data_IF_389391472901
#
_entry.id   IF_389391472901
#
_cell.length_a   1.000
_cell.length_b   1.000
_cell.length_c   1.000
_cell.angle_alpha   90.00
_cell.angle_beta   90.00
_cell.angle_gamma   90.00
#
_symmetry.space_group_name_H-M   'P 1'
#
loop_
_entity.id
_entity.type
_entity.pdbx_description
1 polymer ?
#
# COMPACT_ATOMS: atom_id res chain seq x y z
N UNK A 1 8.61 7.03 -26.13
CA UNK A 1 9.78 5.96 -25.01
C UNK A 1 8.86 4.98 -24.88
N UNK A 2 9.40 3.83 -24.48
CA UNK A 2 8.41 2.52 -24.58
C UNK A 2 7.77 2.25 -23.48
N UNK A 3 6.54 2.44 -22.85
CA UNK A 3 6.37 1.69 -21.85
C UNK A 3 5.03 1.14 -21.87
N UNK A 4 4.93 -0.06 -22.65
CA UNK A 4 3.76 -1.06 -22.77
C UNK A 4 4.30 -2.51 -22.70
N UNK A 5 5.14 -2.57 -21.59
CA UNK A 5 4.92 -4.37 -21.64
C UNK A 5 3.42 -4.40 -21.20
N UNK A 6 3.11 -5.35 -22.14
CA UNK A 6 1.37 -5.07 -21.58
C UNK A 6 1.00 -5.63 -20.15
N UNK A 7 0.30 -4.91 -19.33
CA UNK A 7 0.08 -5.41 -17.81
C UNK A 7 -0.85 -6.46 -17.34
N UNK A 8 -0.70 -7.14 -16.50
CA UNK A 8 -1.33 -8.42 -16.54
C UNK A 8 -2.67 -8.84 -16.41
N UNK A 9 -3.38 -9.68 -17.08
CA UNK A 9 -4.68 -9.08 -17.67
C UNK A 9 -5.70 -9.69 -16.52
N UNK A 10 -5.03 -10.45 -15.14
CA UNK A 10 -5.83 -10.99 -13.79
C UNK A 10 -5.35 -9.79 -12.69
N UNK A 11 -5.66 -9.49 -12.17
CA UNK A 11 -5.45 -8.43 -10.36
C UNK A 11 -6.14 -8.62 -9.41
N UNK A 12 -5.42 -8.37 -8.02
CA UNK A 12 -6.14 -8.52 -7.00
C UNK A 12 -5.25 -7.34 -6.27
N UNK A 13 -6.13 -6.93 -5.56
CA UNK A 13 -5.48 -5.98 -4.66
C UNK A 13 -5.58 -6.26 -3.16
N UNK A 14 -4.82 -6.15 -2.27
CA UNK A 14 -5.21 -5.66 -0.68
C UNK A 14 -4.25 -4.28 -0.53
N UNK A 15 -5.16 -4.06 0.76
CA UNK A 15 -4.33 -2.47 1.61
C UNK A 15 -4.35 -2.87 2.73
N UNK A 16 -3.44 -2.88 3.13
CA UNK A 16 -3.06 -3.41 4.60
C UNK A 16 -3.49 -1.87 5.82
N UNK A 17 -4.23 -1.99 6.37
CA UNK A 17 -4.75 -1.20 7.84
C UNK A 17 -4.03 -0.68 8.53
N UNK A 18 -3.65 0.15 9.11
CA UNK A 18 -2.58 0.62 10.28
C UNK A 18 -1.22 0.11 10.54
N UNK A 19 -0.51 -0.31 9.47
CA UNK A 19 0.12 -0.89 9.51
C UNK A 19 1.58 -0.52 10.46
N UNK A 20 1.68 0.99 10.83
CA UNK A 20 2.69 1.58 11.98
C UNK A 20 2.19 0.64 12.87
N UNK A 21 1.07 0.95 13.96
CA UNK A 21 0.95 0.63 15.31
C UNK A 21 1.05 -0.75 15.00
N UNK A 22 1.57 -1.66 14.12
CA UNK A 22 1.95 -2.85 14.42
C UNK A 22 3.46 -3.31 14.62
N UNK A 23 4.18 -2.22 14.15
CA UNK A 23 5.88 -2.07 14.61
C UNK A 23 6.20 -1.55 15.93
N UNK A 24 7.27 -2.56 16.91
CA UNK A 24 7.05 -2.55 18.16
C UNK A 24 8.34 -1.46 17.76
N UNK A 25 8.14 -0.31 18.93
CA UNK A 25 9.10 0.74 19.20
C UNK A 25 10.17 -0.17 20.05
N UNK A 26 11.90 0.49 20.12
CA UNK A 26 12.71 -0.84 20.88
C UNK A 26 12.32 0.44 22.15
N UNK A 27 12.69 -0.59 23.40
CA UNK A 27 12.49 0.44 24.37
C UNK A 27 13.26 1.82 24.91
N UNK A 28 14.71 1.72 23.59
CA UNK A 28 16.02 2.36 23.49
C UNK A 28 15.21 3.64 23.35
N UNK A 29 14.40 3.85 21.97
CA UNK A 29 13.84 4.53 21.25
C UNK A 29 12.59 5.22 21.89
N UNK A 30 11.70 4.45 22.20
CA UNK A 30 10.61 5.42 23.68
C UNK A 30 10.98 6.67 23.65
N UNK A 31 12.01 7.16 24.64
CA UNK A 31 12.17 7.91 25.04
C UNK A 31 12.26 9.62 24.04
N UNK A 32 12.68 9.32 21.94
CA UNK A 32 12.29 10.01 21.53
C UNK A 32 11.17 10.29 21.05
N UNK A 33 9.89 9.37 21.88
CA UNK A 33 8.60 9.58 20.91
C UNK A 33 7.46 10.39 22.47
N UNK A 34 8.52 10.60 23.18
CA UNK A 34 7.71 11.20 24.77
C UNK A 34 6.74 12.46 24.33
N UNK A 35 5.98 12.55 24.80
CA UNK A 35 4.59 13.62 25.00
C UNK A 35 4.26 13.65 26.23
N UNK A 36 4.08 15.30 26.65
CA UNK A 36 3.26 15.63 28.17
C UNK A 36 1.81 15.77 27.91
N UNK A 37 1.05 14.73 28.63
CA UNK A 37 -0.46 15.57 28.61
C UNK A 37 -1.19 15.40 30.04
N UNK A 38 -1.80 16.36 30.46
CA UNK A 38 -2.11 16.78 32.02
C UNK A 38 -1.07 16.49 33.32
N UNK A 39 0.45 16.74 32.96
CA UNK A 39 1.42 16.75 33.77
C UNK A 39 2.28 15.16 33.74
N UNK A 40 1.60 14.11 33.04
CA UNK A 40 1.99 12.73 32.79
C UNK A 40 2.64 12.37 31.52
N UNK A 41 3.95 12.21 31.94
CA UNK A 41 4.58 11.89 30.37
C UNK A 41 4.11 10.36 30.08
N UNK A 42 3.67 10.34 28.57
CA UNK A 42 3.47 9.38 27.81
C UNK A 42 4.38 8.96 26.41
N UNK A 43 4.75 8.04 26.20
CA UNK A 43 5.42 7.15 25.31
C UNK A 43 4.36 5.97 24.24
N UNK A 44 5.15 6.27 22.78
CA UNK A 44 4.59 5.49 21.91
C UNK A 44 5.49 4.19 22.24
N UNK A 45 4.19 2.98 22.43
CA UNK A 45 4.58 1.46 22.33
C UNK A 45 5.02 0.82 20.93
N UNK A 46 4.53 1.76 19.75
CA UNK A 46 4.56 1.18 18.62
C UNK A 46 4.81 2.80 17.31
N UNK A 47 5.38 2.51 16.25
CA UNK A 47 5.88 3.55 15.62
C UNK A 47 4.59 4.47 15.77
N UNK A 48 4.98 5.54 15.67
CA UNK A 48 3.80 6.80 15.69
C UNK A 48 3.47 7.28 14.11
N UNK A 49 2.64 7.54 13.63
CA UNK A 49 2.33 8.24 12.52
C UNK A 49 3.04 9.54 11.94
N UNK A 50 3.08 10.22 13.29
CA UNK A 50 3.69 11.55 12.58
C UNK A 50 4.78 11.67 12.73
N UNK A 51 5.51 10.30 13.10
CA UNK A 51 7.45 10.54 12.40
C UNK A 51 7.40 10.56 11.02
N UNK A 52 8.28 11.34 10.76
CA UNK A 52 8.62 11.02 9.26
C UNK A 52 9.08 10.17 8.07
N UNK A 53 10.09 9.18 8.94
CA UNK A 53 10.22 8.09 8.42
C UNK A 53 9.33 7.12 8.40
N UNK A 54 8.71 6.95 9.25
CA UNK A 54 7.30 6.18 9.95
C UNK A 54 6.89 5.50 7.96
N UNK A 55 6.91 5.75 7.12
CA UNK A 55 6.28 5.35 6.11
C UNK A 55 7.24 4.51 5.41
N UNK A 56 8.75 4.98 5.70
CA UNK A 56 9.74 4.26 4.67
C UNK A 56 9.45 3.08 5.66
N UNK A 57 9.91 3.06 7.17
CA UNK A 57 9.88 1.96 8.13
C UNK A 57 9.00 0.82 7.43
N UNK A 58 7.42 1.01 7.91
CA UNK A 58 6.58 0.62 7.62
C UNK A 58 6.40 -0.17 5.87
N UNK A 59 6.34 0.60 5.14
CA UNK A 59 7.02 -0.24 4.05
C UNK A 59 8.07 -1.09 3.30
N UNK A 60 9.42 -0.73 4.30
CA UNK A 60 10.20 -2.10 4.25
C UNK A 60 9.82 -3.60 4.97
N UNK A 61 8.89 -3.04 6.36
CA UNK A 61 8.68 -3.97 6.90
C UNK A 61 7.30 -5.24 6.12
N UNK A 62 6.80 -4.28 5.22
CA UNK A 62 6.10 -5.46 4.41
C UNK A 62 6.63 -5.96 3.42
N UNK A 63 7.35 -5.40 3.06
CA UNK A 63 8.23 -6.22 1.82
C UNK A 63 9.10 -7.27 2.27
N UNK A 64 9.93 -6.75 3.63
CA UNK A 64 10.26 -8.04 4.10
C UNK A 64 9.35 -9.16 4.17
N UNK A 65 8.33 -8.99 4.98
CA UNK A 65 7.03 -10.24 4.69
C UNK A 65 6.61 -10.43 3.65
N UNK A 66 6.59 -9.52 2.39
CA UNK A 66 6.15 -10.45 0.86
C UNK A 66 7.48 -10.95 0.56
N UNK A 67 8.79 -10.95 0.45
CA UNK A 67 9.86 -11.55 0.18
C UNK A 67 9.50 -13.06 0.97
N UNK A 68 9.01 -13.08 1.99
CA UNK A 68 8.33 -14.81 2.34
C UNK A 68 7.49 -15.51 1.79
N UNK A 69 7.19 -15.03 0.85
CA UNK A 69 5.66 -15.30 0.33
C UNK A 69 6.39 -16.08 -1.01
N UNK A 70 6.29 -17.57 -1.57
CA UNK A 70 6.33 -18.00 -2.47
C UNK A 70 5.56 -17.66 -3.86
N UNK A 71 5.45 -17.19 -4.74
CA UNK A 71 5.26 -17.08 -5.93
C UNK A 71 5.48 -17.78 -7.21
N UNK A 72 4.65 -18.25 -8.22
CA UNK A 72 4.54 -18.81 -9.25
C UNK A 72 5.64 -17.69 -10.45
N UNK A 73 6.13 -18.34 -11.34
CA UNK A 73 6.94 -17.60 -11.98
C UNK A 73 6.24 -16.29 -13.27
N UNK A 74 4.75 -16.74 -13.44
CA UNK A 74 4.09 -15.84 -14.26
C UNK A 74 3.43 -14.85 -13.22
N UNK A 75 3.04 -14.81 -11.98
CA UNK A 75 2.76 -14.18 -11.00
C UNK A 75 3.80 -12.59 -10.69
N UNK A 76 3.24 -11.35 -10.29
CA UNK A 76 3.62 -10.24 -9.84
C UNK A 76 3.46 -9.80 -8.93
N UNK A 77 4.34 -8.91 -7.86
CA UNK A 77 3.64 -8.85 -6.46
C UNK A 77 4.13 -7.26 -6.87
N UNK A 78 3.45 -6.01 -6.53
CA UNK A 78 4.04 -4.81 -6.80
C UNK A 78 3.39 -4.16 -5.31
N UNK A 79 4.24 -3.82 -4.29
CA UNK A 79 4.06 -2.79 -3.12
C UNK A 79 3.92 -0.99 -3.55
N UNK A 80 3.25 -0.30 -2.83
CA UNK A 80 3.32 0.84 -2.57
C UNK A 80 2.60 1.46 -1.09
N UNK A 81 3.59 1.25 -0.40
CA UNK A 81 3.25 1.84 0.81
C UNK A 81 2.97 0.42 1.47
N UNK A 82 1.14 0.77 2.27
CA UNK A 82 0.64 -0.05 2.40
C UNK A 82 -0.74 -0.84 1.30
N UNK A 83 -0.30 -0.23 0.31
CA UNK A 83 -1.43 -1.19 -0.62
C UNK A 83 -0.64 -2.14 -1.73
N UNK A 84 -1.14 -3.17 -1.97
CA UNK A 84 -0.73 -4.64 -2.55
C UNK A 84 -0.97 -4.70 -3.75
N UNK A 85 -0.66 -5.07 -4.80
CA UNK A 85 -1.02 -5.46 -6.26
C UNK A 85 -0.25 -6.59 -6.64
N UNK A 86 -1.68 -7.70 -6.63
CA UNK A 86 -1.12 -9.27 -7.30
C UNK A 86 -1.15 -9.27 -9.03
N UNK A 87 -0.54 -9.26 -10.00
CA UNK A 87 -1.28 -9.39 -11.06
C UNK A 87 -0.33 -10.72 -11.82
N UNK A 88 -1.24 -11.45 -12.82
CA UNK A 88 -0.98 -12.42 -13.34
C UNK A 88 -1.74 -12.53 -14.82
N UNK A 89 -1.89 -13.34 -15.32
CA UNK A 89 -2.98 -14.15 -16.66
C UNK A 89 -3.88 -15.04 -15.88
N UNK A 90 -3.54 -16.07 -15.22
CA UNK A 90 -4.13 -16.94 -14.52
C UNK A 90 -5.23 -16.71 -13.23
N UNK A 91 -6.43 -16.32 -13.35
CA UNK A 91 -7.46 -15.46 -12.18
C UNK A 91 -7.32 -16.51 -10.98
N UNK A 92 -6.89 -17.68 -11.02
CA UNK A 92 -7.37 -18.91 -10.24
C UNK A 92 -5.60 -18.68 -8.93
N UNK A 93 -4.64 -18.60 -9.76
CA UNK A 93 -3.48 -18.33 -9.27
C UNK A 93 -3.20 -16.90 -8.67
N UNK A 94 -4.11 -16.04 -9.25
CA UNK A 94 -3.83 -14.63 -8.38
C UNK A 94 -4.45 -14.53 -7.47
N UNK A 95 -5.59 -15.18 -7.39
CA UNK A 95 -6.60 -15.46 -6.55
C UNK A 95 -5.91 -16.12 -4.92
N UNK A 96 -5.41 -16.81 -5.88
CA UNK A 96 -4.35 -18.20 -4.25
C UNK A 96 -3.44 -17.24 -3.93
N UNK A 97 -2.39 -16.63 -4.72
CA UNK A 97 -1.43 -15.56 -3.79
C UNK A 97 -1.62 -14.68 -3.27
N UNK A 98 -2.74 -13.92 -3.49
CA UNK A 98 -3.48 -13.08 -3.37
C UNK A 98 -4.13 -13.40 -1.61
N UNK A 99 -4.70 -14.52 -1.80
CA UNK A 99 -5.08 -15.46 -0.28
C UNK A 99 -3.61 -15.77 0.37
N UNK A 100 -2.52 -16.15 0.28
CA UNK A 100 -1.88 -16.56 0.65
C UNK A 100 -1.02 -15.22 1.24
N UNK A 101 -0.92 -14.42 0.77
CA UNK A 101 -0.32 -12.91 1.12
C UNK A 101 -1.07 -12.68 2.60
N UNK A 102 -2.64 -12.65 2.11
CA UNK A 102 -3.76 -12.47 3.51
C UNK A 102 -3.62 -12.95 4.77
N UNK A 103 -3.53 -14.34 4.35
CA UNK A 103 -3.46 -15.48 5.38
C UNK A 103 -1.76 -15.05 6.63
N UNK A 104 -0.70 -14.80 5.49
CA UNK A 104 0.62 -14.67 5.83
C UNK A 104 0.83 -13.40 6.89
N UNK A 105 0.05 -12.24 6.29
CA UNK A 105 -0.19 -11.00 6.86
C UNK A 105 -0.77 -10.76 8.00
N UNK A 106 -2.12 -11.80 7.95
CA UNK A 106 -3.12 -12.00 9.17
C UNK A 106 -2.25 -12.63 10.06
N UNK A 107 -1.43 -13.15 9.91
CA UNK A 107 -0.73 -14.18 10.87
C UNK A 107 0.26 -13.51 11.88
N UNK A 108 0.83 -12.58 11.04
CA UNK A 108 1.37 -11.63 11.45
C UNK A 108 1.32 -10.76 12.21
N UNK A 109 -0.13 -10.52 12.67
CA UNK A 109 -0.62 -9.82 13.17
C UNK A 109 -1.24 -8.33 12.22
N UNK A 110 -0.97 -8.19 11.28
CA UNK A 110 -1.87 -7.19 10.27
C UNK A 110 -3.15 -7.78 9.85
N UNK A 111 -4.28 -6.61 9.87
CA UNK A 111 -5.51 -6.50 9.96
C UNK A 111 -6.08 -5.84 8.21
N UNK A 112 -6.41 -6.81 7.54
CA UNK A 112 -6.99 -6.36 5.92
C UNK A 112 -8.29 -6.40 5.98
N UNK A 113 -8.95 -5.70 5.81
CA UNK A 113 -10.56 -5.69 5.46
C UNK A 113 -10.64 -5.88 4.66
N UNK A 114 -11.82 -6.79 4.70
CA UNK A 114 -12.74 -7.51 3.00
C UNK A 114 -12.53 -6.49 2.60
N UNK A 115 -13.75 -5.27 2.93
CA UNK A 115 -14.03 -4.17 1.79
C UNK A 115 -13.00 -3.77 1.42
N UNK A 116 -11.54 -4.11 1.62
CA UNK A 116 -10.34 -3.09 1.20
C UNK A 116 -9.61 -3.92 -0.22
N UNK A 117 -9.67 -5.19 -0.24
CA UNK A 117 -9.60 -5.78 -1.03
C UNK A 117 -10.60 -5.79 -2.30
N UNK A 118 -9.69 -5.94 -3.48
CA UNK A 118 -10.61 -5.72 -4.64
C UNK A 118 -9.41 -7.26 -5.56
N UNK A 119 -10.34 -7.99 -6.20
CA UNK A 119 -10.25 -8.99 -7.10
C UNK A 119 -10.13 -9.90 -6.42
N UNK A 120 -9.57 -11.38 -7.49
CA UNK A 120 -9.06 -11.17 -8.78
C UNK A 120 -9.75 -10.94 -9.83
N UNK A 121 -9.84 -9.89 -10.91
CA UNK A 121 -10.60 -9.63 -11.48
C UNK A 121 -9.58 -9.00 -12.96
N UNK A 122 -10.20 -8.48 -14.32
CA UNK A 122 -10.04 -7.73 -15.34
C UNK A 122 -9.57 -6.03 -14.67
N UNK A 123 -10.74 -5.81 -14.08
CA UNK A 123 -10.88 -4.36 -14.10
C UNK A 123 -10.64 -3.92 -11.79
N UNK A 124 -9.52 -3.18 -11.73
CA UNK A 124 -9.76 -2.88 -10.43
C UNK A 124 -8.67 -1.82 -10.49
N UNK A 125 -9.08 -1.00 -9.24
CA UNK A 125 -8.46 0.40 -8.82
C UNK A 125 -7.52 0.53 -7.98
N UNK A 126 -6.35 0.73 -8.66
CA UNK A 126 -4.83 0.79 -7.98
C UNK A 126 -4.06 1.89 -7.74
N UNK A 127 -3.60 2.72 -6.89
CA UNK A 127 -3.04 3.93 -6.69
C UNK A 127 -4.05 4.99 -8.02
N UNK A 128 -4.87 5.09 -7.63
CA UNK A 128 -6.18 6.28 -7.75
C UNK A 128 -5.94 6.07 -9.93
N UNK A 129 -5.40 4.86 -10.45
CA UNK A 129 -5.72 4.60 -11.87
C UNK A 129 -6.38 3.07 -11.56
N UNK A 130 -7.53 3.06 -13.31
CA UNK A 130 -7.77 2.17 -12.86
C UNK A 130 -6.72 1.39 -14.04
N UNK A 131 -7.37 0.25 -14.04
CA UNK A 131 -6.50 -1.21 -14.54
C UNK A 131 -7.34 -2.03 -15.25
N UNK A 132 -7.35 -2.09 -16.47
CA UNK A 132 -8.21 -3.05 -17.63
C UNK A 132 -7.80 -3.65 -18.05
N UNK A 133 -7.95 -4.99 -17.77
CA UNK A 133 -7.52 -5.80 -18.91
C UNK A 133 -5.76 -6.02 -19.29
N UNK A 134 -5.40 -5.36 -18.88
CA UNK A 134 -3.83 -4.87 -19.14
C UNK A 134 -3.41 -3.87 -19.54
N UNK A 135 -4.56 -2.84 -19.88
CA UNK A 135 -4.41 -1.03 -19.94
C UNK A 135 -4.47 -0.32 -18.53
N UNK A 136 -3.55 1.10 -18.64
CA UNK A 136 -4.28 1.93 -17.43
C UNK A 136 -4.95 2.45 -17.77
N UNK A 137 -6.54 3.63 -17.56
CA UNK A 137 -6.84 4.59 -17.27
C UNK A 137 -6.96 5.29 -16.03
N UNK A 138 -6.49 6.57 -16.29
CA UNK A 138 -6.79 7.73 -15.55
C UNK A 138 -8.29 7.74 -15.43
N UNK A 139 -8.68 7.92 -14.13
CA UNK A 139 -10.30 8.06 -14.03
C UNK A 139 -10.15 9.85 -14.28
N UNK A 140 -11.70 10.08 -15.01
CA UNK A 140 -12.14 10.87 -15.43
C UNK A 140 -12.26 12.24 -14.34
N UNK A 141 -12.46 11.91 -13.24
CA UNK A 141 -13.04 12.77 -12.03
C UNK A 141 -11.21 13.08 -11.50
N UNK A 142 -10.21 12.31 -11.32
CA UNK A 142 -8.89 12.53 -11.37
C UNK A 142 -7.86 13.56 -12.55
N UNK A 143 -9.00 13.48 -13.63
CA UNK A 143 -8.72 14.72 -14.56
C UNK A 143 -9.23 15.82 -14.35
N UNK A 144 -10.31 15.80 -14.32
CA UNK A 144 -11.12 16.97 -14.12
C UNK A 144 -10.96 17.66 -13.28
N UNK A 145 -10.14 16.98 -12.12
CA UNK A 145 -9.73 17.85 -10.89
C UNK A 145 -8.22 18.48 -10.83
N UNK A 146 -7.75 17.86 -11.93
CA UNK A 146 -6.72 18.76 -12.77
C UNK A 146 -6.51 19.70 -13.46
N UNK A 147 -7.41 19.71 -14.51
CA UNK A 147 -8.61 20.90 -15.18
C UNK A 147 -8.50 21.71 -14.73
N UNK A 148 -9.38 21.50 -13.49
CA UNK A 148 -10.30 22.88 -12.22
C UNK A 148 -9.12 23.16 -11.31
N UNK A 149 -7.94 22.69 -11.27
CA UNK A 149 -6.70 23.08 -11.03
C UNK A 149 -6.49 24.78 -11.00
N UNK A 150 -6.48 25.40 -9.72
CA UNK A 150 -5.83 26.82 -10.00
C UNK A 150 -4.45 27.07 -10.80
N UNK A 151 -4.06 27.68 -11.22
CA UNK A 151 -3.12 28.33 -11.69
C UNK A 151 -2.12 28.52 -10.26
N UNK A 152 -0.96 28.34 -10.10
CA UNK A 152 -0.29 29.22 -8.94
C UNK A 152 0.28 30.43 -8.80
N UNK A 153 -0.75 31.26 -7.69
CA UNK A 153 -0.07 32.67 -7.94
C UNK A 153 0.99 32.92 -6.95
N UNK A 154 1.68 31.96 -6.66
CA UNK A 154 3.32 32.12 -5.95
C UNK A 154 4.17 30.40 -6.13
N UNK A 155 5.43 30.62 -6.04
CA UNK A 155 6.08 29.75 -5.82
C UNK A 155 5.81 28.92 -4.74
N UNK A 156 5.35 28.70 -3.68
CA UNK A 156 4.19 27.87 -2.64
C UNK A 156 3.74 26.68 -3.17
N UNK A 157 2.92 27.60 -3.96
CA UNK A 157 1.68 26.98 -4.38
C UNK A 157 2.04 26.03 -5.68
N UNK A 158 3.23 26.57 -6.29
CA UNK A 158 3.31 25.82 -7.40
C UNK A 158 4.60 24.46 -7.05
N UNK A 159 4.90 24.18 -5.95
CA UNK A 159 5.85 23.27 -5.41
C UNK A 159 5.12 22.62 -5.19
#
# INVERSE_FOLDING_TARGET
>A
MAIQAAAHTRMATLDVKDMFFMIPLREEDKPQFAFTWEGVQYTFNRLPHVYKHSPTIAHNALAKLLDTVEVPSDIRIYQYRDDILVGGDNKEQVGQVAKVIWDSLTKNGLDIPPSKCQGPGQEIKFLGAWWIAGAVAVPDDTLSAIEKGQTPGNKTELQ
#
